data_IF_798570489656
#
_entry.id   IF_798570489656
#
_cell.length_a   1.000
_cell.length_b   1.000
_cell.length_c   1.000
_cell.angle_alpha   90.00
_cell.angle_beta   90.00
_cell.angle_gamma   90.00
#
_symmetry.space_group_name_H-M   'P 1'
#
loop_
_entity.id
_entity.type
_entity.pdbx_description
1 polymer ?
#
# COMPACT_ATOMS: atom_id res chain seq x y z
N UNK A 1 -2.96 -12.96 6.52
CA UNK A 1 -2.05 -11.93 6.48
C UNK A 1 -1.27 -11.88 5.42
N UNK A 2 -1.50 -10.62 5.02
CA UNK A 2 -1.21 -9.99 3.42
C UNK A 2 0.78 -9.43 3.98
N UNK A 3 1.53 -9.92 3.53
CA UNK A 3 3.01 -9.26 3.93
C UNK A 3 3.45 -7.56 3.94
N UNK A 4 2.65 -7.13 3.01
CA UNK A 4 3.36 -6.14 2.46
C UNK A 4 5.29 -5.78 2.20
N UNK A 5 5.36 -6.81 1.19
CA UNK A 5 6.27 -7.14 1.17
C UNK A 5 6.77 -6.30 -0.26
N UNK A 6 6.98 -4.99 -0.07
CA UNK A 6 6.94 -3.95 -0.92
C UNK A 6 8.51 -4.07 -2.08
N UNK A 7 9.04 -4.26 -1.35
CA UNK A 7 10.39 -5.02 -2.24
C UNK A 7 10.51 -6.34 -3.38
N UNK A 8 9.09 -6.97 -2.76
CA UNK A 8 9.61 -8.37 -3.24
C UNK A 8 10.77 -9.55 -2.74
N UNK A 9 11.08 -9.34 -1.67
CA UNK A 9 12.26 -10.04 -0.77
C UNK A 9 12.07 -10.85 0.04
N UNK A 10 11.00 -11.28 0.12
CA UNK A 10 10.15 -11.99 1.31
C UNK A 10 10.54 -11.59 2.91
N UNK A 11 10.68 -10.28 3.03
CA UNK A 11 10.14 -9.19 4.35
C UNK A 11 8.99 -8.87 4.37
N UNK A 12 8.36 -8.96 4.95
CA UNK A 12 7.29 -8.74 5.88
C UNK A 12 7.47 -7.49 6.23
N UNK A 13 7.11 -6.46 5.92
CA UNK A 13 6.39 -5.05 6.81
C UNK A 13 5.07 -4.31 7.83
N UNK A 14 4.32 -5.77 7.85
CA UNK A 14 3.20 -5.77 8.42
C UNK A 14 3.17 -6.48 9.82
N UNK A 15 2.11 -5.96 11.16
CA UNK A 15 1.40 -6.58 12.14
C UNK A 15 0.21 -7.63 12.12
N UNK A 16 -0.16 -8.41 12.59
CA UNK A 16 -1.53 -9.03 12.68
C UNK A 16 -2.80 -8.23 12.79
N UNK A 17 -3.53 -8.26 12.49
CA UNK A 17 -4.75 -7.58 12.46
C UNK A 17 -4.77 -6.28 11.95
N UNK A 18 -4.18 -5.94 11.01
CA UNK A 18 -4.17 -4.61 10.48
C UNK A 18 -5.38 -4.48 8.82
N UNK A 19 -6.32 -3.94 8.66
CA UNK A 19 -7.27 -4.22 8.10
C UNK A 19 -6.93 -3.76 6.70
N UNK A 20 -7.69 -4.04 5.69
CA UNK A 20 -6.64 -4.04 4.48
C UNK A 20 -8.06 -4.08 3.18
N UNK A 21 -8.64 -3.07 2.23
CA UNK A 21 -8.97 -2.95 0.83
C UNK A 21 -7.91 -3.47 -0.22
N UNK A 22 -8.31 -4.32 -0.53
CA UNK A 22 -7.94 -5.04 -1.96
C UNK A 22 -8.94 -4.95 -3.17
N UNK A 23 -8.45 -4.68 -4.32
CA UNK A 23 -8.97 -4.36 -5.34
C UNK A 23 -7.94 -4.55 -6.64
N UNK A 24 -8.38 -4.76 -7.62
CA UNK A 24 -7.60 -5.02 -9.34
C UNK A 24 -7.96 -4.61 -10.33
N UNK A 25 -7.25 -4.11 -11.07
CA UNK A 25 -7.35 -3.83 -12.18
C UNK A 25 -8.31 -4.33 -13.10
N UNK A 26 -8.66 -5.71 -13.15
CA UNK A 26 -9.75 -6.17 -14.31
C UNK A 26 -11.02 -5.89 -13.69
N UNK A 27 -11.23 -5.45 -12.49
CA UNK A 27 -13.00 -5.43 -11.88
C UNK A 27 -13.50 -6.39 -11.05
N UNK A 28 -12.62 -7.68 -10.55
CA UNK A 28 -13.05 -9.45 -9.96
C UNK A 28 -12.82 -8.64 -8.67
N UNK A 29 -12.17 -8.43 -7.72
CA UNK A 29 -12.28 -7.09 -6.85
C UNK A 29 -12.26 -5.86 -6.83
N UNK A 30 -13.69 -5.46 -6.74
CA UNK A 30 -13.90 -4.00 -6.48
C UNK A 30 -13.38 -3.42 -5.39
N UNK A 31 -12.91 -2.40 -4.82
CA UNK A 31 -12.90 -1.76 -4.31
C UNK A 31 -13.91 -1.24 -3.07
N UNK A 32 -13.80 -2.03 -1.77
CA UNK A 32 -14.93 -1.36 -0.87
C UNK A 32 -14.86 0.11 -0.62
N UNK A 33 -16.64 0.13 -0.70
CA UNK A 33 -17.23 1.36 -0.14
C UNK A 33 -16.25 1.49 1.50
N UNK A 34 -16.04 2.78 1.89
CA UNK A 34 -16.11 2.92 2.99
C UNK A 34 -16.93 2.01 4.25
N UNK A 35 -16.46 1.05 4.63
CA UNK A 35 -17.15 0.04 5.04
C UNK A 35 -17.59 0.68 6.60
N UNK A 36 -17.69 1.32 7.23
CA UNK A 36 -18.00 2.53 8.55
C UNK A 36 -17.66 3.72 8.48
N UNK A 37 -18.26 4.60 9.11
CA UNK A 37 -17.98 6.13 9.48
C UNK A 37 -16.25 6.12 10.33
N UNK A 38 -15.41 6.30 9.88
CA UNK A 38 -14.08 5.78 10.58
C UNK A 38 -13.13 4.99 10.17
N UNK A 39 -13.59 4.63 8.54
CA UNK A 39 -12.87 3.55 8.01
C UNK A 39 -11.89 4.32 7.08
N UNK A 40 -11.32 5.01 7.55
CA UNK A 40 -10.72 5.96 6.30
C UNK A 40 -9.09 5.39 6.03
N UNK A 41 -9.95 4.37 4.92
CA UNK A 41 -8.77 3.86 4.23
C UNK A 41 -8.20 4.22 3.13
N UNK A 42 -7.15 5.61 2.98
CA UNK A 42 -6.37 5.66 1.97
C UNK A 42 -5.36 4.95 0.90
N UNK A 43 -5.31 5.18 -0.04
CA UNK A 43 -4.86 4.98 -1.22
C UNK A 43 -3.32 3.71 -0.82
N UNK A 44 -3.04 2.52 -0.71
CA UNK A 44 -1.68 2.66 -0.28
C UNK A 44 -0.80 2.13 -0.47
N UNK A 45 -0.49 1.19 -1.95
CA UNK A 45 0.34 1.17 -2.70
C UNK A 45 -0.40 0.62 -4.59
N UNK A 46 0.21 0.16 -5.54
CA UNK A 46 0.28 -0.64 -6.29
C UNK A 46 1.11 -1.81 -6.77
N UNK A 47 0.70 -2.85 -7.01
CA UNK A 47 1.48 -4.15 -6.83
C UNK A 47 1.29 -4.87 -8.68
N UNK A 48 2.74 -5.32 -9.41
CA UNK A 48 2.76 -5.69 -10.31
C UNK A 48 2.94 -7.79 -9.28
N UNK A 49 2.94 -8.02 -11.01
CA UNK A 49 3.53 -9.65 -10.09
C UNK A 49 5.27 -9.98 -9.62
N UNK A 50 5.59 -8.75 -9.76
CA UNK A 50 7.08 -8.58 -9.12
C UNK A 50 7.46 -7.58 -8.19
N UNK A 51 6.38 -7.20 -7.78
CA UNK A 51 6.27 -6.46 -6.15
C UNK A 51 5.53 -5.08 -6.49
N UNK A 52 6.00 -4.20 -5.84
CA UNK A 52 5.06 -2.66 -5.17
C UNK A 52 5.83 -2.15 -6.72
N UNK A 53 4.68 -1.64 -7.47
CA UNK A 53 5.60 -0.16 -8.48
C UNK A 53 4.87 0.75 -7.93
N UNK A 54 4.41 1.29 -7.10
CA UNK A 54 4.23 2.34 -6.64
C UNK A 54 3.49 2.25 -4.89
N UNK A 55 4.17 3.11 -4.18
CA UNK A 55 3.67 3.15 -2.88
C UNK A 55 3.31 4.67 -2.33
N UNK A 56 2.22 4.51 -1.96
CA UNK A 56 2.08 6.40 -1.43
C UNK A 56 2.58 6.16 -0.04
N UNK A 57 1.85 5.05 0.92
CA UNK A 57 2.24 5.50 2.34
C UNK A 57 2.39 3.82 2.47
N UNK A 58 3.65 3.47 3.25
CA UNK A 58 3.14 2.29 4.05
C UNK A 58 2.36 1.81 5.04
N UNK A 59 2.03 0.88 5.07
CA UNK A 59 0.76 0.46 5.85
C UNK A 59 1.42 0.08 7.46
N UNK A 60 2.36 -0.39 7.89
CA UNK A 60 3.35 0.00 9.68
C UNK A 60 4.24 1.34 8.92
N UNK A 61 4.03 2.32 9.49
CA UNK A 61 5.28 3.24 9.10
C UNK A 61 6.72 3.12 10.28
N UNK A 62 6.55 2.58 10.93
CA UNK A 62 7.06 1.91 12.56
C UNK A 62 8.15 0.78 11.78
N UNK A 63 7.48 0.20 10.89
CA UNK A 63 8.55 -1.06 10.34
C UNK A 63 9.06 -0.81 9.05
N UNK A 64 8.71 0.07 8.42
CA UNK A 64 9.32 0.71 7.10
C UNK A 64 9.05 2.05 6.39
N UNK A 65 9.90 2.54 6.40
CA UNK A 65 9.65 4.23 5.65
C UNK A 65 9.53 4.46 4.34
N UNK A 66 8.84 5.49 4.15
CA UNK A 66 9.43 5.46 2.26
C UNK A 66 10.66 5.99 2.19
N UNK A 67 11.73 6.38 2.83
CA UNK A 67 13.15 7.11 2.44
C UNK A 67 13.68 5.68 2.67
N UNK A 68 13.51 4.95 3.28
CA UNK A 68 14.26 3.04 3.10
C UNK A 68 13.66 2.24 1.95
N UNK A 69 12.11 2.24 1.48
CA UNK A 69 11.62 2.05 0.45
C UNK A 69 12.49 2.64 -0.24
N UNK A 70 12.81 3.85 -0.80
CA UNK A 70 13.60 4.12 -2.01
C UNK A 70 15.09 3.71 -1.82
N UNK A 71 15.98 3.49 -0.64
CA UNK A 71 17.21 3.49 -1.00
C UNK A 71 16.93 1.53 -1.14
N UNK A 72 16.09 0.65 -0.46
CA UNK A 72 16.33 -0.67 -0.21
C UNK A 72 15.60 -1.64 -1.52
N UNK A 73 14.76 -0.78 -2.13
CA UNK A 73 13.47 -1.57 -3.35
C UNK A 73 14.09 -0.65 -4.42
N UNK A 74 14.82 -1.49 -5.26
CA UNK A 74 15.06 -1.45 -6.78
C UNK A 74 13.59 -1.33 -7.51
N UNK A 75 13.94 -0.03 -8.03
CA UNK A 75 12.75 0.63 -8.80
C UNK A 75 11.54 1.51 -8.21
N UNK A 76 11.13 1.45 -7.06
CA UNK A 76 10.37 1.76 -6.36
C UNK A 76 10.89 3.91 -6.03
N UNK A 77 11.85 3.85 -6.42
CA UNK A 77 12.32 5.18 -5.62
C UNK A 77 11.75 6.36 -6.08
N UNK A 78 11.41 6.69 -7.81
CA UNK A 78 10.50 7.44 -8.22
C UNK A 78 8.82 7.27 -8.23
N UNK A 79 8.47 6.77 -7.30
CA UNK A 79 7.09 6.42 -7.32
C UNK A 79 6.56 5.71 -5.84
N UNK A 80 6.64 6.85 -4.82
CA UNK A 80 6.75 6.95 -3.61
C UNK A 80 5.88 8.21 -3.22
N UNK A 81 5.11 8.12 -1.95
CA UNK A 81 4.54 9.21 -1.32
C UNK A 81 3.59 9.44 -1.90
N UNK A 82 3.22 11.39 -2.22
CA UNK A 82 2.09 11.66 -2.31
C UNK A 82 2.35 12.03 -4.26
N UNK A 83 2.90 11.65 -4.72
CA UNK A 83 3.08 11.09 -6.24
C UNK A 83 2.35 9.90 -6.39
N UNK A 84 2.33 8.77 -5.85
CA UNK A 84 1.82 7.57 -5.70
C UNK A 84 0.42 7.68 -5.19
N UNK A 85 -0.36 8.28 -5.97
CA UNK A 85 -2.06 8.01 -6.61
C UNK A 85 -2.71 7.05 -7.10
N UNK A 86 -3.67 6.69 -6.66
CA UNK A 86 -4.68 5.44 -7.47
C UNK A 86 -4.47 5.57 -9.43
N UNK A 87 -4.67 6.90 -9.24
CA UNK A 87 -4.57 7.59 -10.58
C UNK A 87 -3.23 7.11 -11.52
N UNK A 88 -1.97 7.66 -10.36
CA UNK A 88 -0.74 7.46 -11.42
C UNK A 88 0.02 5.82 -11.36
N UNK A 89 -0.64 5.41 -10.60
CA UNK A 89 -0.55 3.91 -10.14
C UNK A 89 -1.61 3.03 -11.85
N UNK A 90 -2.41 3.60 -12.13
CA UNK A 90 -3.37 2.64 -12.96
C UNK A 90 -2.21 3.19 -14.52
N UNK A 91 -1.74 4.46 -14.65
CA UNK A 91 -1.25 4.84 -15.65
C UNK A 91 -0.24 3.99 -16.01
N UNK A 92 0.50 3.89 -14.95
CA UNK A 92 2.29 2.96 -15.35
C UNK A 92 1.73 1.66 -16.08
N UNK A 93 0.33 1.13 -15.79
CA UNK A 93 0.04 -0.12 -16.83
C UNK A 93 0.25 -1.32 -16.21
N UNK A 94 1.46 -2.06 -15.69
CA UNK A 94 1.96 -2.47 -15.08
C UNK A 94 0.83 -2.73 -13.76
N UNK A 95 0.28 -1.84 -13.20
CA UNK A 95 -0.34 -2.48 -11.69
C UNK A 95 -1.39 -3.63 -12.27
N UNK A 96 -1.93 -4.49 -11.28
CA UNK A 96 -2.42 -5.75 -10.85
C UNK A 96 -3.91 -5.15 -10.38
N UNK A 97 -3.08 -5.60 -9.24
CA UNK A 97 -3.82 -5.06 -7.53
C UNK A 97 -3.23 -3.88 -6.98
N UNK A 98 -4.14 -3.63 -6.68
CA UNK A 98 -4.37 -2.31 -5.57
C UNK A 98 -4.46 -2.70 -3.93
N UNK A 99 -4.22 -2.00 -3.01
CA UNK A 99 -4.91 -1.80 -1.73
C UNK A 99 -4.89 -0.41 -1.28
N UNK A 100 -5.70 -0.25 -0.46
CA UNK A 100 -5.59 1.20 0.74
C UNK A 100 -6.01 0.36 2.36
N UNK A 101 -5.12 1.21 2.84
CA UNK A 101 -5.18 0.84 4.44
C UNK A 101 -5.07 2.17 5.40
N UNK A 102 -5.29 2.27 6.24
CA UNK A 102 -5.24 3.48 6.89
C UNK A 102 -3.70 4.03 7.27
N UNK A 103 -2.88 3.36 7.10
CA UNK A 103 -1.21 3.74 7.71
C UNK A 103 -1.37 4.29 9.03
N UNK A 104 -0.33 4.09 10.11
CA UNK A 104 -0.55 4.39 11.46
C UNK A 104 -0.43 5.84 11.60
N UNK A 105 -1.15 6.90 10.99
CA UNK A 105 -0.91 8.35 11.41
C UNK A 105 -1.69 8.92 12.98
N UNK A 106 -2.20 7.35 13.41
CA UNK A 106 -3.00 7.91 14.55
C UNK A 106 -2.33 7.47 15.58
N UNK A 107 -1.95 8.31 16.76
CA UNK A 107 -0.62 7.86 17.76
C UNK A 107 -2.31 6.73 18.65
N UNK A 108 -1.10 6.08 19.39
CA UNK A 108 -1.65 4.77 20.23
C UNK A 108 -2.79 4.81 21.14
N UNK A 109 -3.33 6.19 21.36
CA UNK A 109 -4.13 6.59 22.73
C UNK A 109 -5.11 6.04 22.16
N UNK A 110 -6.00 6.23 21.09
CA UNK A 110 -7.32 5.95 20.68
C UNK A 110 -7.63 5.06 20.39
N UNK A 111 -7.39 3.79 21.59
CA UNK A 111 -8.33 2.13 21.90
C UNK A 111 -8.81 2.34 23.38
#
# INVERSE_FOLDING_TARGET
MIRADYCGDNRPSTRNGMPINIYDSFGIQQRAAPLEPGTDFSFEAAWSEQGAICVAHPRVPQNIGLESLAAECRGLSDHLGPDCTEASARRLGASRVFNASRGDSIPEHAR
#
